data_IF_901956851705
#
_entry.id   IF_901956851705
#
_cell.length_a   1.000
_cell.length_b   1.000
_cell.length_c   1.000
_cell.angle_alpha   90.00
_cell.angle_beta   90.00
_cell.angle_gamma   90.00
#
_symmetry.space_group_name_H-M   'P 1'
#
loop_
_entity.id
_entity.type
_entity.pdbx_description
1 polymer ?
#
# COMPACT_ATOMS: atom_id res chain seq x y z
N UNK A 1 2.54 18.15 7.82
CA UNK A 1 3.60 17.98 7.62
C UNK A 1 5.84 18.75 7.31
N UNK A 2 6.01 18.20 8.18
CA UNK A 2 7.42 18.83 8.29
C UNK A 2 8.33 17.92 7.57
N UNK A 3 9.17 18.74 6.65
CA UNK A 3 9.89 18.48 5.91
C UNK A 3 11.44 18.62 6.35
N UNK A 4 12.34 17.35 6.26
CA UNK A 4 14.00 17.21 6.30
C UNK A 4 14.35 18.77 6.43
N UNK A 5 14.32 19.67 5.38
CA UNK A 5 14.99 20.64 4.62
C UNK A 5 14.38 21.81 5.51
N UNK A 6 14.93 23.02 5.58
CA UNK A 6 14.72 24.01 6.51
C UNK A 6 14.46 24.81 5.21
N UNK A 7 13.25 25.56 5.36
CA UNK A 7 13.21 26.75 4.38
C UNK A 7 11.92 25.97 3.62
N UNK A 8 11.55 24.54 3.36
CA UNK A 8 10.77 24.31 2.42
C UNK A 8 9.72 23.92 3.36
N UNK A 9 8.31 23.92 2.18
CA UNK A 9 7.01 23.53 2.73
C UNK A 9 6.65 22.45 1.92
N UNK A 10 5.71 21.47 2.11
CA UNK A 10 4.87 20.66 1.62
C UNK A 10 3.18 21.31 1.91
N UNK A 11 2.96 21.53 0.39
CA UNK A 11 1.10 21.86 0.36
C UNK A 11 0.46 20.78 0.91
N UNK A 12 -0.57 20.72 1.58
CA UNK A 12 -1.26 19.83 2.12
C UNK A 12 -2.35 19.28 0.87
N UNK A 13 -2.63 17.70 1.24
CA UNK A 13 -2.78 16.88 0.57
C UNK A 13 -4.67 18.10 0.36
N UNK A 14 -5.33 17.80 -0.52
CA UNK A 14 -7.03 18.12 -0.49
C UNK A 14 -6.41 19.79 -0.97
N UNK A 15 -5.20 20.68 -1.00
CA UNK A 15 -4.90 22.05 -0.86
C UNK A 15 -4.92 22.42 -2.30
N UNK A 16 -4.94 24.08 -2.76
CA UNK A 16 -4.35 24.49 -3.79
C UNK A 16 -3.89 25.56 -3.10
N UNK A 17 -2.55 26.06 -3.97
CA UNK A 17 -2.18 27.07 -3.70
C UNK A 17 -2.23 28.43 -4.68
N UNK A 18 -2.75 29.34 -4.29
CA UNK A 18 -2.66 30.99 -5.31
C UNK A 18 -2.10 31.85 -4.58
N UNK A 19 -0.49 32.16 -5.58
CA UNK A 19 0.17 33.24 -5.65
C UNK A 19 -0.44 34.33 -6.63
N UNK A 20 -0.56 35.57 -6.25
CA UNK A 20 -0.86 37.03 -6.81
C UNK A 20 -0.45 38.66 -6.02
N UNK A 21 -0.02 39.09 -7.05
CA UNK A 21 0.60 40.54 -6.18
C UNK A 21 1.35 39.94 -4.72
N UNK A 22 2.62 39.24 -5.00
CA UNK A 22 3.33 39.28 -3.68
C UNK A 22 2.59 38.59 -2.49
N UNK A 23 1.12 37.93 -2.78
CA UNK A 23 0.30 37.69 -1.25
C UNK A 23 0.19 36.26 -1.90
N UNK A 24 0.42 34.91 -0.92
CA UNK A 24 0.24 33.31 -0.84
C UNK A 24 -1.40 33.11 -0.35
N UNK A 25 -1.97 32.33 -0.97
CA UNK A 25 -3.08 31.68 -0.10
C UNK A 25 -3.50 30.82 -0.41
N UNK A 26 -3.43 29.32 0.59
CA UNK A 26 -3.90 28.07 0.58
C UNK A 26 -4.89 27.88 1.29
N UNK A 27 -6.02 27.10 0.19
CA UNK A 27 -7.58 26.96 0.99
C UNK A 27 -7.41 25.31 0.30
N UNK A 28 -8.54 24.81 1.07
CA UNK A 28 -8.57 23.46 1.17
C UNK A 28 -9.69 23.39 0.10
N UNK A 29 -9.91 22.31 -0.80
CA UNK A 29 -10.66 22.11 -1.77
C UNK A 29 -11.42 20.97 -1.11
N UNK A 30 -11.07 19.75 -0.70
CA UNK A 30 -11.21 18.98 -0.46
C UNK A 30 -10.62 18.18 1.57
N UNK A 31 -11.60 17.66 1.78
CA UNK A 31 -11.04 16.68 3.40
C UNK A 31 -12.37 15.65 3.44
N UNK A 32 -11.68 14.55 3.87
CA UNK A 32 -11.96 13.56 3.45
C UNK A 32 -13.09 13.68 5.22
N UNK A 33 -14.37 13.17 4.67
CA UNK A 33 -15.57 13.38 5.75
C UNK A 33 -16.42 11.65 5.95
N UNK A 34 -15.98 11.49 7.42
CA UNK A 34 -16.81 10.10 7.69
C UNK A 34 -17.37 10.03 8.50
N UNK A 35 -19.08 10.16 7.91
CA UNK A 35 -20.10 10.39 8.89
C UNK A 35 -20.22 9.03 9.76
N UNK A 36 -19.76 9.30 10.64
CA UNK A 36 -19.99 8.42 12.02
C UNK A 36 -21.20 7.77 12.60
N UNK A 37 -22.50 8.30 11.78
CA UNK A 37 -23.90 7.66 11.50
C UNK A 37 -24.43 7.54 10.31
N UNK A 38 -24.67 6.04 10.47
CA UNK A 38 -25.65 5.69 9.48
C UNK A 38 -24.75 4.72 8.71
N UNK A 39 -25.63 3.11 8.76
CA UNK A 39 -24.96 2.10 7.96
C UNK A 39 -25.66 2.46 6.32
N UNK A 40 -24.84 3.22 5.49
CA UNK A 40 -25.59 3.54 4.06
C UNK A 40 -25.72 2.47 3.40
N UNK A 41 -25.30 1.07 3.89
CA UNK A 41 -25.78 -0.12 3.11
C UNK A 41 -26.56 -1.50 3.99
N UNK A 42 -27.60 -1.79 3.43
CA UNK A 42 -28.64 -2.23 3.94
C UNK A 42 -28.34 -3.85 5.13
N UNK A 43 -27.06 -4.34 4.66
CA UNK A 43 -26.66 -5.27 5.28
C UNK A 43 -24.89 -5.42 4.48
N UNK A 44 -24.91 -6.49 4.78
CA UNK A 44 -23.37 -7.06 4.75
C UNK A 44 -22.98 -7.52 3.25
N UNK A 45 -23.72 -8.43 2.48
CA UNK A 45 -23.53 -8.47 1.25
C UNK A 45 -23.44 -7.17 0.34
N UNK A 46 -24.71 -5.84 0.77
CA UNK A 46 -24.28 -5.01 0.02
C UNK A 46 -22.84 -4.17 -0.20
N UNK A 47 -22.84 -3.86 1.26
CA UNK A 47 -21.13 -3.84 1.43
C UNK A 47 -19.96 -4.22 0.57
N UNK A 48 -19.80 -6.05 0.73
CA UNK A 48 -19.38 -6.45 -0.56
C UNK A 48 -19.28 -6.01 -1.92
N UNK A 49 -20.71 -5.91 -2.31
CA UNK A 49 -21.00 -5.86 -3.75
C UNK A 49 -19.97 -4.36 -3.97
N UNK A 50 -21.05 -3.41 -2.98
CA UNK A 50 -20.53 -1.77 -3.13
C UNK A 50 -19.15 -1.84 -3.20
N UNK A 51 -18.80 -2.71 -2.51
CA UNK A 51 -16.67 -2.41 -2.30
C UNK A 51 -16.20 -2.87 -3.60
N UNK A 52 -16.38 -4.33 -3.99
CA UNK A 52 -16.19 -4.43 -5.23
C UNK A 52 -16.05 -4.17 -6.58
N UNK A 53 -17.22 -3.20 -6.72
CA UNK A 53 -17.92 -2.71 -7.61
C UNK A 53 -16.67 -1.51 -7.90
N UNK A 54 -16.79 -0.42 -6.97
CA UNK A 54 -15.77 0.34 -6.09
C UNK A 54 -14.60 0.00 -6.58
N UNK A 55 -13.73 -0.96 -6.27
CA UNK A 55 -12.36 -0.94 -7.07
C UNK A 55 -12.55 -1.45 -8.47
N UNK A 56 -13.24 -2.10 -9.10
CA UNK A 56 -13.32 -2.29 -10.18
C UNK A 56 -13.13 -1.31 -11.02
N UNK A 57 -14.32 -0.26 -10.81
CA UNK A 57 -14.61 1.19 -11.13
C UNK A 57 -13.25 1.57 -11.12
N UNK A 58 -12.46 1.92 -9.81
CA UNK A 58 -11.11 2.39 -9.74
C UNK A 58 -10.11 1.73 -10.81
N UNK A 59 -10.04 0.90 -10.81
CA UNK A 59 -8.92 -0.02 -11.38
C UNK A 59 -9.39 0.15 -13.15
N UNK A 60 -11.15 0.21 -13.71
CA UNK A 60 -11.03 0.86 -14.86
C UNK A 60 -10.36 1.66 -15.13
N UNK A 61 -11.12 3.28 -14.56
CA UNK A 61 -10.31 4.95 -14.45
C UNK A 61 -8.79 4.54 -14.65
N UNK A 62 -7.86 3.86 -13.98
CA UNK A 62 -6.68 3.65 -13.69
C UNK A 62 -5.80 3.21 -14.49
N UNK A 63 -6.67 2.59 -15.84
CA UNK A 63 -6.54 1.81 -17.40
C UNK A 63 -6.40 2.45 -18.40
N UNK A 64 -6.85 4.05 -17.98
CA UNK A 64 -6.82 4.62 -19.28
C UNK A 64 -5.86 5.38 -19.48
N UNK A 65 -4.65 4.58 -20.56
CA UNK A 65 -3.21 4.78 -20.91
C UNK A 65 -3.17 4.52 -22.54
N UNK A 66 -1.71 5.36 -22.74
CA UNK A 66 -1.76 4.93 -24.02
C UNK A 66 -0.36 3.66 -23.86
N UNK A 67 -0.05 3.30 -22.94
CA UNK A 67 0.78 2.38 -23.21
C UNK A 67 0.70 1.77 -21.78
N UNK A 68 0.95 -0.11 -21.90
CA UNK A 68 0.98 -0.69 -21.30
C UNK A 68 0.94 -0.72 -19.52
N UNK A 69 -0.29 -1.16 -18.67
CA UNK A 69 -0.09 -0.85 -17.64
C UNK A 69 -0.09 -2.14 -17.18
N UNK A 70 0.91 -2.61 -16.16
CA UNK A 70 1.41 -3.23 -14.98
C UNK A 70 0.97 -3.08 -13.70
N UNK A 71 1.04 -4.06 -12.95
CA UNK A 71 1.07 -4.72 -11.87
C UNK A 71 1.87 -4.62 -10.31
N UNK A 72 2.35 -4.30 -9.19
CA UNK A 72 2.88 -4.77 -8.54
C UNK A 72 2.62 -5.90 -7.72
N UNK A 73 3.45 -7.15 -7.95
CA UNK A 73 2.36 -8.09 -7.02
C UNK A 73 3.35 -8.78 -6.33
N UNK A 74 2.65 -8.59 -4.56
CA UNK A 74 3.25 -9.46 -3.42
C UNK A 74 2.55 -10.77 -3.10
N UNK A 75 2.79 -11.27 -1.99
CA UNK A 75 2.17 -12.17 -1.44
C UNK A 75 0.42 -11.78 -0.97
N UNK A 76 0.81 -10.60 -0.91
CA UNK A 76 -0.72 -9.09 -0.41
C UNK A 76 -1.77 -10.35 -0.48
N UNK A 77 -2.81 -9.78 0.08
CA UNK A 77 -4.06 -9.72 -0.59
C UNK A 77 -4.36 -8.60 -1.36
N UNK A 78 -3.71 -7.35 -0.65
CA UNK A 78 -4.27 -6.13 -1.76
C UNK A 78 -3.40 -6.13 -3.12
N UNK A 79 -2.41 -6.61 -3.41
CA UNK A 79 -1.98 -6.58 -4.75
C UNK A 79 -2.22 -7.67 -5.82
N UNK A 80 -2.77 -8.53 -4.78
CA UNK A 80 -3.48 -9.84 -5.27
C UNK A 80 -5.13 -9.22 -6.07
N UNK A 81 -6.04 -9.07 -5.23
CA UNK A 81 -7.36 -8.20 -5.85
C UNK A 81 -6.58 -6.94 -6.78
N UNK A 82 -6.36 -6.24 -6.81
CA UNK A 82 -5.82 -5.21 -7.99
C UNK A 82 -5.18 -5.87 -9.32
N UNK A 83 -4.34 -7.55 -9.12
CA UNK A 83 -3.92 -8.06 -10.14
C UNK A 83 -5.88 -8.76 -10.97
N UNK A 84 -6.18 -9.33 -9.68
CA UNK A 84 -7.66 -10.37 -10.37
C UNK A 84 -8.35 -9.36 -10.89
N UNK A 85 -8.52 -8.25 -10.29
CA UNK A 85 -9.43 -7.16 -10.99
C UNK A 85 -9.01 -6.72 -12.09
N UNK A 86 -7.62 -6.15 -13.01
CA UNK A 86 -7.46 -6.00 -14.16
C UNK A 86 -8.00 -7.12 -14.95
N UNK A 87 -7.42 -8.56 -14.53
CA UNK A 87 -7.99 -9.54 -15.68
C UNK A 87 -9.53 -9.39 -15.70
N UNK A 88 -10.25 -9.21 -14.51
CA UNK A 88 -11.53 -9.27 -14.81
C UNK A 88 -12.00 -8.38 -15.49
N UNK A 89 -11.28 -6.97 -15.32
CA UNK A 89 -12.47 -5.91 -16.35
C UNK A 89 -11.41 -6.21 -17.45
N UNK A 90 -10.85 -7.21 -18.34
CA UNK A 90 -10.61 -7.42 -19.87
C UNK A 90 -9.10 -7.12 -19.96
N UNK A 91 -8.23 -7.12 -18.73
CA UNK A 91 -6.60 -7.20 -19.24
C UNK A 91 -6.10 -8.38 -19.45
N UNK A 92 -6.08 -8.67 -20.97
CA UNK A 92 -5.26 -9.39 -21.38
C UNK A 92 -4.11 -10.18 -21.07
N UNK A 93 -3.13 -9.19 -21.22
CA UNK A 93 -1.42 -9.46 -21.00
C UNK A 93 -1.16 -8.59 -20.05
N UNK A 94 -1.63 -9.39 -19.00
CA UNK A 94 -1.69 -8.95 -17.12
C UNK A 94 0.12 -9.07 -17.11
N UNK A 95 0.68 -8.08 -16.89
CA UNK A 95 2.58 -8.03 -16.74
C UNK A 95 2.36 -7.71 -15.02
N UNK A 96 2.63 -8.66 -14.53
CA UNK A 96 3.06 -8.17 -12.78
C UNK A 96 4.89 -8.38 -12.22
N UNK A 97 4.95 -7.68 -11.42
CA UNK A 97 6.24 -7.32 -10.94
C UNK A 97 6.46 -7.41 -9.75
N UNK A 98 7.68 -8.25 -8.96
CA UNK A 98 7.92 -8.25 -7.69
C UNK A 98 9.13 -8.34 -7.39
N UNK A 99 9.42 -8.12 -6.40
CA UNK A 99 10.95 -8.54 -5.62
C UNK A 99 11.16 -9.77 -4.69
N UNK A 100 12.15 -9.71 -4.89
CA UNK A 100 12.74 -11.17 -3.55
C UNK A 100 14.00 -10.87 -2.62
N UNK A 101 14.47 -11.51 -1.92
CA UNK A 101 15.64 -10.91 -0.96
C UNK A 101 16.45 -12.38 -1.62
N UNK A 102 17.64 -12.12 -0.92
CA UNK A 102 18.68 -13.52 -1.53
C UNK A 102 19.29 -13.74 0.18
N UNK A 103 18.93 -14.76 0.73
CA UNK A 103 19.44 -15.80 2.23
C UNK A 103 19.05 -15.02 2.99
N UNK A 104 17.70 -14.71 3.05
CA UNK A 104 16.25 -14.29 3.67
C UNK A 104 16.32 -14.80 5.39
N UNK A 105 17.23 -13.93 5.95
CA UNK A 105 17.76 -14.19 7.46
C UNK A 105 16.68 -13.41 8.03
N UNK A 106 15.49 -13.49 8.49
CA UNK A 106 14.94 -12.40 9.24
C UNK A 106 13.44 -11.81 8.69
N UNK A 107 13.03 -11.52 7.37
CA UNK A 107 12.39 -11.42 6.79
C UNK A 107 11.35 -12.60 6.04
N UNK A 108 10.44 -12.19 6.10
CA UNK A 108 9.63 -13.72 5.07
C UNK A 108 9.75 -13.22 3.83
N UNK A 109 10.45 -13.90 2.70
CA UNK A 109 10.33 -13.82 1.06
C UNK A 109 9.21 -14.12 0.55
N UNK A 110 8.09 -13.18 0.09
CA UNK A 110 6.86 -13.12 -0.27
C UNK A 110 6.78 -13.41 -2.18
N UNK A 111 7.73 -13.20 -2.81
CA UNK A 111 8.22 -13.87 -4.03
C UNK A 111 7.80 -15.13 -4.45
N UNK A 112 8.12 -16.38 -3.83
CA UNK A 112 7.16 -16.98 -3.86
C UNK A 112 5.35 -17.20 -4.10
N UNK A 113 5.12 -16.76 -3.29
CA UNK A 113 3.06 -16.55 -3.11
C UNK A 113 3.08 -15.26 -4.32
N UNK A 114 3.91 -14.58 -4.42
CA UNK A 114 3.37 -13.76 -5.77
C UNK A 114 3.79 -14.37 -7.04
N UNK A 115 4.55 -15.37 -7.51
CA UNK A 115 4.62 -16.08 -8.27
C UNK A 115 3.43 -17.29 -8.22
N UNK A 116 2.82 -17.55 -7.09
CA UNK A 116 1.77 -18.26 -7.23
C UNK A 116 0.21 -17.73 -8.08
N UNK A 117 0.35 -16.53 -7.24
CA UNK A 117 -0.64 -15.73 -7.59
C UNK A 117 -1.06 -15.17 -8.66
N UNK A 118 0.59 -15.04 -9.58
CA UNK A 118 0.83 -14.59 -11.12
C UNK A 118 0.14 -15.95 -12.00
N UNK A 119 0.82 -16.92 -11.74
CA UNK A 119 0.37 -18.15 -12.29
C UNK A 119 -1.04 -18.52 -12.42
N UNK A 120 -1.49 -18.39 -11.59
CA UNK A 120 -2.79 -18.96 -11.56
C UNK A 120 -3.85 -17.58 -12.00
N UNK A 121 -3.44 -16.66 -12.17
CA UNK A 121 -3.80 -15.47 -12.74
C UNK A 121 -3.45 -15.62 -14.71
N UNK A 122 -2.48 -16.36 -14.84
CA UNK A 122 -1.97 -16.16 -16.08
C UNK A 122 -1.23 -15.51 -16.67
N UNK A 123 -0.63 -14.04 -15.83
CA UNK A 123 0.48 -13.14 -15.45
C UNK A 123 1.39 -13.47 -16.33
N UNK A 124 2.25 -12.40 -16.87
CA UNK A 124 3.48 -12.61 -17.51
C UNK A 124 3.90 -12.22 -16.38
N UNK A 125 4.84 -12.52 -15.14
CA UNK A 125 5.28 -12.31 -14.29
C UNK A 125 6.67 -12.18 -14.09
N UNK A 126 7.30 -11.23 -13.80
CA UNK A 126 8.85 -11.07 -13.34
C UNK A 126 9.35 -10.34 -11.94
N UNK A 127 10.45 -10.91 -11.42
CA UNK A 127 11.04 -11.17 -9.93
C UNK A 127 12.22 -11.12 -10.57
N UNK A 128 12.43 -10.00 -9.07
CA UNK A 128 14.24 -9.59 -9.20
C UNK A 128 14.82 -10.30 -7.83
N UNK A 129 15.68 -10.91 -8.03
CA UNK A 129 15.96 -11.55 -6.53
C UNK A 129 17.24 -10.02 -5.79
N UNK A 130 17.19 -9.24 -5.05
CA UNK A 130 17.90 -8.59 -4.38
C UNK A 130 18.76 -8.96 -3.40
N UNK A 131 20.56 -9.05 -3.76
CA UNK A 131 21.39 -9.27 -3.03
C UNK A 131 21.81 -7.80 -1.87
N UNK A 132 22.67 -8.36 -1.10
CA UNK A 132 23.35 -7.19 -0.30
C UNK A 132 23.93 -5.97 -1.26
N UNK A 133 24.70 -6.76 -1.90
CA UNK A 133 25.57 -6.32 -3.21
C UNK A 133 24.65 -5.25 -3.78
N UNK A 134 23.87 -5.98 -4.37
CA UNK A 134 22.68 -5.02 -5.39
C UNK A 134 21.95 -4.00 -4.60
N UNK A 135 21.96 -3.91 -3.32
CA UNK A 135 21.55 -3.17 -2.52
C UNK A 135 22.29 -1.86 -2.05
N UNK A 136 23.75 -2.26 -2.09
CA UNK A 136 24.38 -1.63 -1.54
C UNK A 136 24.94 -0.50 -2.58
N UNK A 137 24.71 -1.29 -3.80
CA UNK A 137 24.92 -0.80 -5.74
C UNK A 137 23.96 0.24 -6.05
N UNK A 138 23.14 0.26 -5.08
CA UNK A 138 22.02 0.70 -5.54
C UNK A 138 21.32 2.09 -4.06
N UNK A 139 22.23 1.74 -3.31
CA UNK A 139 21.67 2.89 -2.24
C UNK A 139 21.66 4.77 -2.76
N UNK A 140 22.75 5.03 -2.67
CA UNK A 140 22.65 6.34 -3.37
C UNK A 140 22.05 7.24 -3.99
N UNK A 141 21.70 5.90 -5.23
CA UNK A 141 20.44 6.18 -6.15
C UNK A 141 19.06 6.38 -5.20
N UNK A 142 19.13 5.34 -4.66
CA UNK A 142 17.82 5.11 -3.62
C UNK A 142 17.47 6.57 -2.82
N UNK A 143 18.59 6.98 -2.11
CA UNK A 143 18.62 8.08 -1.19
C UNK A 143 18.83 9.22 -2.33
N UNK A 144 19.26 9.39 -3.47
CA UNK A 144 18.86 10.64 -4.10
C UNK A 144 17.46 10.73 -4.27
N UNK A 145 16.57 9.58 -4.72
CA UNK A 145 15.26 9.73 -4.74
C UNK A 145 14.53 9.85 -4.00
N UNK A 146 14.63 9.66 -2.79
CA UNK A 146 14.63 9.96 -1.28
C UNK A 146 13.95 10.69 -1.00
N UNK A 147 12.80 12.12 -1.54
CA UNK A 147 13.17 13.02 -0.86
C UNK A 147 12.53 13.15 0.58
N UNK A 148 11.87 12.15 1.04
CA UNK A 148 11.85 12.05 2.56
C UNK A 148 11.30 10.57 3.43
N UNK A 149 12.34 10.40 4.20
CA UNK A 149 12.15 9.32 4.76
C UNK A 149 11.09 8.40 4.78
N UNK A 150 11.07 7.14 4.12
CA UNK A 150 9.61 6.31 4.25
C UNK A 150 9.94 5.05 4.64
N UNK A 151 9.33 4.09 5.05
CA UNK A 151 9.55 2.51 6.11
C UNK A 151 8.93 2.26 4.91
N UNK A 152 8.02 2.02 3.74
CA UNK A 152 7.91 1.55 2.50
C UNK A 152 8.95 1.88 0.86
N UNK A 153 9.02 3.16 0.85
CA UNK A 153 10.15 3.88 -0.15
C UNK A 153 10.66 2.24 -0.65
N UNK A 154 11.88 1.97 -0.09
CA UNK A 154 12.71 1.19 -0.74
C UNK A 154 12.35 -0.06 -1.36
N UNK A 155 11.34 -1.09 -0.60
CA UNK A 155 10.74 -1.90 -1.69
C UNK A 155 9.95 -1.10 -2.99
N UNK A 156 9.21 0.25 -2.85
CA UNK A 156 8.50 0.62 -3.97
C UNK A 156 9.59 1.24 -4.85
N UNK A 157 10.89 1.38 -4.50
CA UNK A 157 11.74 1.97 -5.28
C UNK A 157 12.35 0.86 -6.23
N UNK A 158 12.65 -0.64 -5.75
CA UNK A 158 13.09 -1.67 -6.00
C UNK A 158 12.33 -2.47 -6.90
N UNK A 159 11.08 -2.28 -6.76
CA UNK A 159 10.29 -2.74 -7.73
C UNK A 159 10.10 -1.69 -9.03
N UNK A 160 9.80 -0.60 -8.82
CA UNK A 160 9.57 0.35 -10.02
C UNK A 160 10.76 0.22 -10.82
N UNK A 161 12.06 -0.12 -10.45
CA UNK A 161 13.35 -0.30 -11.39
C UNK A 161 13.11 -1.70 -11.85
N UNK A 162 12.33 -2.85 -11.72
CA UNK A 162 12.03 -3.78 -12.14
C UNK A 162 11.31 -3.67 -13.46
N UNK A 163 9.60 -3.25 -13.18
CA UNK A 163 8.69 -2.76 -13.62
C UNK A 163 9.17 -1.73 -14.79
N UNK A 164 9.96 -0.69 -14.85
CA UNK A 164 10.53 0.30 -15.45
C UNK A 164 11.13 -0.73 -16.73
N UNK A 165 11.91 -2.05 -16.45
CA UNK A 165 11.95 -2.77 -17.99
C UNK A 165 11.05 -2.61 -19.25
N UNK A 166 9.45 -2.97 -18.63
CA UNK A 166 8.96 -3.26 -19.50
C UNK A 166 7.71 -2.42 -19.54
N UNK A 167 7.97 -1.65 -18.71
CA UNK A 167 6.01 -0.70 -18.22
C UNK A 167 6.55 0.45 -17.89
N UNK A 168 5.26 1.49 -18.18
CA UNK A 168 5.89 3.10 -17.52
C UNK A 168 4.87 3.11 -16.42
N UNK A 169 4.08 2.49 -16.28
CA UNK A 169 2.82 2.63 -15.43
C UNK A 169 2.45 1.18 -14.64
N UNK A 170 2.05 1.16 -13.44
CA UNK A 170 1.59 0.28 -12.74
C UNK A 170 1.02 1.25 -11.84
N UNK A 171 -0.04 -0.12 -11.58
CA UNK A 171 -1.20 0.16 -10.72
C UNK A 171 -0.56 -0.79 -9.00
N UNK A 172 -0.42 -0.68 -8.08
CA UNK A 172 -0.36 -0.56 -6.31
C UNK A 172 -1.39 -1.33 -5.74
N UNK A 173 -1.63 -2.06 -4.00
CA UNK A 173 -2.15 -2.33 -3.63
C UNK A 173 -1.98 -1.42 -2.49
N UNK A 174 -0.67 -0.10 -2.36
CA UNK A 174 -1.42 0.51 -1.26
C UNK A 174 -2.18 1.41 -0.99
N UNK A 175 -2.29 1.66 0.31
CA UNK A 175 -3.43 2.50 0.95
C UNK A 175 -4.42 1.39 1.47
N UNK A 176 -4.60 -0.23 1.30
CA UNK A 176 -5.66 -0.63 1.26
C UNK A 176 -5.61 -0.73 3.04
N UNK A 177 -4.72 -0.71 3.32
CA UNK A 177 -4.81 -1.46 5.53
C UNK A 177 -5.09 0.27 5.64
N UNK A 178 -4.80 1.04 5.37
CA UNK A 178 -5.54 2.68 5.60
C UNK A 178 -7.15 2.60 5.68
N UNK A 179 -7.56 2.33 4.34
CA UNK A 179 -8.62 2.03 4.46
C UNK A 179 -9.42 1.40 4.95
N UNK A 180 -9.48 0.05 4.77
CA UNK A 180 -9.83 -1.34 6.12
C UNK A 180 -9.25 -1.56 6.83
N UNK A 181 -8.48 -0.97 7.70
CA UNK A 181 -8.01 -1.21 9.12
C UNK A 181 -7.21 -2.65 8.87
N UNK A 182 -6.38 -2.82 7.97
CA UNK A 182 -5.69 -4.57 7.66
C UNK A 182 -4.30 -4.15 8.63
N UNK A 183 -4.11 -3.49 9.44
CA UNK A 183 -2.56 -3.74 9.90
C UNK A 183 -3.28 -3.91 11.33
N UNK A 184 -1.83 -4.77 12.12
CA UNK A 184 -2.44 -5.59 13.32
C UNK A 184 -2.54 -4.77 14.42
N UNK A 185 -1.90 -3.63 14.53
CA UNK A 185 -2.42 -2.73 15.63
C UNK A 185 -3.75 -2.04 15.27
N UNK A 186 -4.64 -1.94 14.42
CA UNK A 186 -5.72 -1.69 14.58
C UNK A 186 -6.76 -2.78 15.14
N UNK A 187 -6.30 -4.08 14.71
CA UNK A 187 -6.86 -5.66 15.37
C UNK A 187 -6.90 -5.20 17.40
N UNK A 188 -5.88 -4.76 17.34
CA UNK A 188 -5.50 -4.86 18.72
C UNK A 188 -5.93 -3.66 19.55
N UNK A 189 -6.60 -2.28 18.68
CA UNK A 189 -7.60 -1.50 19.75
C UNK A 189 -8.34 -2.17 18.92
N UNK A 190 -8.99 -2.62 18.11
CA UNK A 190 -10.35 -2.75 18.19
C UNK A 190 -10.81 -3.98 19.82
N UNK A 191 -9.96 -5.05 19.97
CA UNK A 191 -9.85 -5.76 20.98
C UNK A 191 -9.89 -5.42 22.33
N UNK A 192 -8.76 -4.05 22.21
CA UNK A 192 -8.83 -3.22 23.36
C UNK A 192 -9.56 -2.88 24.14
N UNK A 193 -10.36 -2.02 22.82
CA UNK A 193 -12.04 -1.38 22.95
C UNK A 193 -12.91 -2.15 23.41
N UNK A 194 -13.29 -3.60 22.78
CA UNK A 194 -13.98 -4.69 23.35
C UNK A 194 -13.67 -4.64 24.96
N UNK A 195 -12.75 -4.98 25.19
CA UNK A 195 -12.40 -5.10 26.57
C UNK A 195 -12.56 -3.80 27.47
N UNK A 196 -12.42 -2.65 27.17
CA UNK A 196 -12.84 -1.87 27.96
C UNK A 196 -11.56 -1.04 28.49
N UNK A 197 -10.19 -1.66 27.72
CA UNK A 197 -9.00 -1.43 27.73
C UNK A 197 -8.67 0.44 27.06
N UNK A 198 -8.67 1.25 27.94
CA UNK A 198 -8.66 2.51 27.24
C UNK A 198 -7.10 2.79 26.44
N UNK A 199 -7.62 3.60 25.14
CA UNK A 199 -6.20 3.62 24.52
C UNK A 199 -5.32 4.36 25.13
N UNK A 200 -5.24 5.26 25.79
CA UNK A 200 -4.09 5.28 26.50
C UNK A 200 -3.35 4.71 27.25
N UNK A 201 -3.32 3.44 27.47
CA UNK A 201 -2.79 2.76 28.53
C UNK A 201 -1.97 2.09 27.14
N UNK A 202 -2.24 2.21 26.48
CA UNK A 202 -1.56 1.69 24.53
C UNK A 202 -0.53 2.65 23.81
N UNK A 203 -0.70 3.37 24.22
CA UNK A 203 0.02 4.50 23.50
C UNK A 203 1.54 4.59 24.21
N UNK A 204 2.02 3.93 24.96
CA UNK A 204 3.09 3.64 25.91
C UNK A 204 3.52 2.65 25.17
N UNK A 205 2.91 1.53 24.79
CA UNK A 205 3.23 0.27 24.36
C UNK A 205 4.65 0.39 23.24
N UNK A 206 5.96 -0.27 23.28
CA UNK A 206 6.89 -0.46 22.28
C UNK A 206 6.39 -1.39 21.31
N UNK A 207 7.14 -1.42 20.07
CA UNK A 207 7.14 -2.60 19.07
C UNK A 207 7.19 -4.18 19.86
N UNK A 208 8.02 -4.13 20.84
CA UNK A 208 8.22 -5.76 21.45
C UNK A 208 6.77 -5.74 22.37
N UNK A 209 5.91 -5.49 22.72
CA UNK A 209 5.24 -5.28 23.58
C UNK A 209 3.77 -5.41 23.08
N UNK A 210 3.88 -5.09 21.74
CA UNK A 210 2.91 -5.20 20.55
C UNK A 210 2.98 -6.50 20.35
N UNK A 211 4.17 -6.64 20.09
CA UNK A 211 4.05 -8.18 19.20
C UNK A 211 3.88 -9.57 20.21
N UNK A 212 4.67 -9.21 21.50
CA UNK A 212 3.75 -10.19 23.01
C UNK A 212 2.77 -10.21 22.78
N UNK A 213 2.06 -9.63 22.98
CA UNK A 213 0.66 -9.28 22.84
C UNK A 213 -0.15 -9.86 21.59
N UNK A 214 0.35 -9.12 20.27
CA UNK A 214 -0.13 -10.32 18.90
C UNK A 214 -0.03 -12.08 19.24
N UNK A 215 1.07 -12.03 19.73
CA UNK A 215 1.57 -13.23 19.81
C UNK A 215 0.86 -14.68 20.89
N UNK A 216 -0.14 -13.56 21.38
CA UNK A 216 -0.89 -14.48 22.88
C UNK A 216 -2.54 -14.32 22.04
N UNK A 217 -2.57 -13.52 20.46
CA UNK A 217 -3.58 -13.83 19.87
C UNK A 217 -3.96 -15.09 19.09
N UNK A 218 -4.90 -15.89 19.03
CA UNK A 218 -4.88 -17.02 18.04
C UNK A 218 -4.70 -16.42 16.72
N UNK A 219 -3.92 -17.84 15.87
CA UNK A 219 -3.81 -17.47 14.49
C UNK A 219 -4.49 -17.01 13.54
N UNK A 220 -5.71 -17.06 14.00
CA UNK A 220 -7.07 -16.69 12.89
C UNK A 220 -7.12 -14.98 13.28
N UNK A 221 -6.81 -14.78 14.68
CA UNK A 221 -6.70 -13.19 15.04
C UNK A 221 -5.84 -12.58 14.55
N UNK A 222 -4.33 -13.08 13.98
CA UNK A 222 -3.35 -12.26 13.38
C UNK A 222 -3.47 -11.91 12.09
N UNK A 223 -3.39 -10.86 12.00
CA UNK A 223 -2.91 -10.39 10.60
C UNK A 223 -1.32 -10.41 10.43
N UNK A 224 -1.07 -10.37 8.62
CA UNK A 224 0.03 -10.77 8.38
C UNK A 224 1.03 -9.37 8.72
#
# INVERSE_FOLDING_TARGET
>A
PGVIIKSIECLQPGHYLRWSNGEVRIESYFSPSWSAGGNRFGSHSECVHATREGLLESIRTHLVSDVPVGVFLSGGLDSTLIAAGMKEVGVDDLRSFSIGYEGAAGVEDESPAAARTAEFLGARHVTETISAQSLEELLDSYLWFLDQPSGDALNTFLVSRVAARDVKVTLSGLGADEWFGGYNYHRLALLARRFGVRPALLRSCTGPAVDALLALLPESLRGR
#
